data_IF_393954906982
#
_entry.id   IF_393954906982
#
_cell.length_a   1.000
_cell.length_b   1.000
_cell.length_c   1.000
_cell.angle_alpha   90.00
_cell.angle_beta   90.00
_cell.angle_gamma   90.00
#
_symmetry.space_group_name_H-M   'P 1'
#
loop_
_entity.id
_entity.type
_entity.pdbx_description
1 polymer ?
#
# COMPACT_ATOMS: atom_id res chain seq x y z
N UNK A 1 42.94 -8.78 18.84
CA UNK A 1 43.29 -10.09 18.04
C UNK A 1 43.68 -11.24 19.33
N UNK A 2 44.42 -11.41 20.40
CA UNK A 2 44.70 -13.05 20.97
C UNK A 2 43.18 -13.48 21.65
N UNK A 3 42.00 -12.04 22.40
CA UNK A 3 41.18 -12.79 22.85
C UNK A 3 39.55 -13.11 22.45
N UNK A 4 40.18 -12.73 20.94
CA UNK A 4 39.02 -13.34 19.78
C UNK A 4 38.91 -14.57 19.19
N UNK A 5 40.66 -15.21 19.58
CA UNK A 5 40.75 -16.66 18.75
C UNK A 5 40.54 -17.64 20.63
N UNK A 6 39.66 -17.42 21.20
CA UNK A 6 39.58 -18.23 22.50
C UNK A 6 38.13 -18.93 22.38
N UNK A 7 37.44 -18.43 21.96
CA UNK A 7 35.90 -18.22 21.61
C UNK A 7 34.73 -18.99 20.66
N UNK A 8 35.63 -19.93 19.93
CA UNK A 8 34.77 -20.89 18.77
C UNK A 8 35.14 -22.20 18.84
N UNK A 9 33.90 -23.09 19.85
CA UNK A 9 33.39 -24.44 19.47
C UNK A 9 32.80 -24.62 18.73
N UNK A 10 31.58 -23.94 18.39
CA UNK A 10 29.99 -24.42 17.75
C UNK A 10 30.07 -23.85 16.54
N UNK A 11 30.99 -23.43 15.90
CA UNK A 11 31.05 -23.13 14.22
C UNK A 11 32.00 -23.77 13.51
N UNK A 12 31.81 -24.35 12.84
CA UNK A 12 32.85 -25.09 12.08
C UNK A 12 34.03 -24.08 11.70
N UNK A 13 35.48 -24.22 12.45
CA UNK A 13 36.67 -23.35 12.34
C UNK A 13 37.32 -22.91 10.75
N UNK A 14 36.63 -24.23 10.38
CA UNK A 14 38.12 -24.35 8.47
C UNK A 14 37.71 -23.16 7.27
N UNK A 15 36.61 -22.90 7.21
CA UNK A 15 36.10 -22.03 6.15
C UNK A 15 36.14 -20.70 6.06
N UNK A 16 35.24 -19.91 7.48
CA UNK A 16 36.08 -18.66 7.60
C UNK A 16 37.19 -18.04 8.68
N UNK A 17 37.97 -18.44 9.54
CA UNK A 17 39.46 -18.28 9.21
C UNK A 17 40.21 -18.47 8.46
N UNK A 18 39.82 -19.61 7.71
CA UNK A 18 40.46 -19.37 6.24
C UNK A 18 40.32 -18.06 5.27
N UNK A 19 39.40 -17.90 4.86
CA UNK A 19 38.47 -16.85 4.43
C UNK A 19 39.53 -15.46 5.58
N UNK A 20 39.55 -14.96 6.34
CA UNK A 20 39.88 -14.03 7.18
C UNK A 20 41.11 -13.65 7.19
N UNK A 21 41.71 -15.18 7.43
CA UNK A 21 43.54 -14.63 7.09
C UNK A 21 44.43 -14.62 6.11
N UNK A 22 43.26 -14.47 4.90
CA UNK A 22 43.94 -14.31 3.42
C UNK A 22 43.85 -12.82 3.31
N UNK A 23 43.38 -11.51 3.82
CA UNK A 23 43.18 -10.10 3.16
C UNK A 23 44.55 -9.40 3.31
N UNK A 24 45.89 -10.20 3.53
CA UNK A 24 46.92 -9.78 3.53
C UNK A 24 47.89 -10.22 2.82
N UNK A 25 47.99 -11.84 2.20
CA UNK A 25 48.73 -12.71 1.74
C UNK A 25 48.49 -13.32 0.70
N UNK A 26 47.08 -13.93 0.52
CA UNK A 26 46.73 -14.90 -0.67
C UNK A 26 46.23 -14.15 -2.61
N UNK A 27 46.59 -15.28 -2.94
CA UNK A 27 45.93 -14.57 -4.06
C UNK A 27 44.88 -15.27 -4.09
N UNK A 28 43.78 -14.40 -4.20
CA UNK A 28 42.10 -15.29 -4.44
C UNK A 28 42.31 -16.45 -5.38
N UNK A 29 42.72 -16.96 -6.09
CA UNK A 29 42.66 -17.58 -7.45
C UNK A 29 42.52 -19.02 -6.55
N UNK A 30 42.69 -19.50 -5.64
CA UNK A 30 42.69 -20.71 -4.34
C UNK A 30 41.06 -20.66 -3.57
N UNK A 31 40.19 -19.71 -3.90
CA UNK A 31 38.73 -20.23 -3.36
C UNK A 31 38.31 -21.48 -3.84
N UNK A 32 37.80 -22.40 -2.92
CA UNK A 32 36.81 -23.57 -3.13
C UNK A 32 35.79 -22.98 -3.51
N UNK A 33 34.59 -23.68 -4.53
CA UNK A 33 33.53 -23.39 -4.50
C UNK A 33 32.79 -23.32 -3.18
N UNK A 34 33.02 -23.92 -1.97
CA UNK A 34 32.69 -24.22 -0.84
C UNK A 34 32.61 -23.04 -0.22
N UNK A 35 34.07 -22.07 0.18
CA UNK A 35 34.69 -20.76 1.01
C UNK A 35 33.48 -19.69 0.25
N UNK A 36 33.44 -19.06 -0.94
CA UNK A 36 32.47 -17.98 -1.11
C UNK A 36 30.91 -18.01 -1.00
N UNK A 37 30.82 -19.60 -0.93
CA UNK A 37 29.31 -19.44 -0.38
C UNK A 37 28.84 -19.24 0.74
N UNK A 38 30.05 -19.88 1.72
CA UNK A 38 30.30 -19.53 2.90
C UNK A 38 29.97 -18.04 3.14
N UNK A 39 31.03 -17.34 2.83
CA UNK A 39 30.89 -15.91 2.68
C UNK A 39 29.11 -15.20 2.82
N UNK A 40 28.19 -15.81 1.38
CA UNK A 40 27.13 -15.10 1.09
C UNK A 40 25.80 -15.92 2.54
N UNK A 41 26.34 -17.21 2.91
CA UNK A 41 25.31 -17.29 3.79
C UNK A 41 26.10 -16.92 5.51
N UNK A 42 26.78 -15.98 5.19
CA UNK A 42 27.53 -14.98 6.79
C UNK A 42 26.60 -13.61 6.35
N UNK A 43 26.47 -13.60 4.96
CA UNK A 43 25.82 -11.77 4.75
C UNK A 43 24.39 -12.15 5.11
N UNK A 44 23.64 -13.35 5.12
CA UNK A 44 22.73 -13.35 5.30
C UNK A 44 21.87 -13.83 6.36
N UNK A 45 22.76 -13.86 7.40
CA UNK A 45 22.85 -14.52 8.77
C UNK A 45 21.51 -14.12 9.39
N UNK A 46 20.84 -14.81 9.84
CA UNK A 46 19.58 -14.20 10.06
C UNK A 46 19.05 -14.59 11.85
N UNK A 47 19.76 -15.09 12.30
CA UNK A 47 19.88 -15.41 13.95
C UNK A 47 19.23 -14.40 14.88
N UNK A 48 18.82 -13.68 16.01
CA UNK A 48 18.62 -13.11 16.90
C UNK A 48 20.07 -13.32 17.29
N UNK A 49 20.82 -13.71 17.94
CA UNK A 49 22.12 -14.13 18.63
C UNK A 49 22.97 -13.26 18.10
N UNK A 50 23.81 -12.68 19.21
CA UNK A 50 24.91 -11.67 19.20
C UNK A 50 26.08 -11.98 17.91
N UNK A 51 26.17 -13.63 18.28
CA UNK A 51 27.65 -14.43 16.91
C UNK A 51 26.84 -14.29 15.69
N UNK A 52 25.60 -14.22 15.29
CA UNK A 52 25.13 -14.17 13.97
C UNK A 52 25.12 -12.19 13.37
N UNK A 53 25.10 -11.45 14.20
CA UNK A 53 25.29 -9.64 13.76
C UNK A 53 26.69 -9.75 13.93
N UNK A 54 27.49 -10.30 14.54
CA UNK A 54 29.25 -10.37 14.83
C UNK A 54 29.59 -11.34 12.98
N UNK A 55 29.03 -12.28 12.82
CA UNK A 55 29.16 -12.94 11.59
C UNK A 55 28.91 -12.20 10.74
N UNK A 56 27.80 -10.88 10.44
CA UNK A 56 27.33 -10.42 8.83
C UNK A 56 28.53 -9.35 9.33
N UNK A 57 29.13 -8.73 10.08
CA UNK A 57 30.21 -7.46 10.39
C UNK A 57 31.74 -8.09 9.38
N UNK A 58 31.87 -9.41 10.13
CA UNK A 58 32.95 -9.67 9.33
C UNK A 58 32.82 -10.07 7.84
N UNK A 59 32.25 -10.94 7.49
CA UNK A 59 31.49 -11.07 5.98
C UNK A 59 31.77 -9.75 5.07
N UNK A 60 30.77 -8.81 5.81
CA UNK A 60 30.82 -6.94 5.26
C UNK A 60 32.18 -6.50 5.43
N UNK A 61 32.96 -6.80 6.60
CA UNK A 61 34.54 -6.49 6.29
C UNK A 61 35.29 -7.10 5.00
N UNK A 62 35.07 -8.24 4.81
CA UNK A 62 35.56 -8.66 3.71
C UNK A 62 35.29 -8.21 2.01
N UNK A 63 34.10 -7.91 1.99
CA UNK A 63 33.52 -7.41 1.11
C UNK A 63 33.95 -5.61 0.71
N UNK A 64 34.53 -5.14 2.52
CA UNK A 64 34.56 -3.72 1.90
C UNK A 64 36.33 -4.02 2.06
N UNK A 65 36.81 -5.35 2.00
CA UNK A 65 38.22 -5.01 1.74
C UNK A 65 38.61 -5.54 0.33
N UNK A 66 37.84 -5.76 -0.29
CA UNK A 66 37.93 -5.90 -1.74
C UNK A 66 38.46 -4.68 -2.79
N UNK A 67 39.72 -4.81 -2.96
CA UNK A 67 40.18 -3.60 -4.33
C UNK A 67 39.25 -4.21 -5.85
N UNK A 68 38.69 -3.01 -6.37
CA UNK A 68 38.09 -2.83 -7.56
C UNK A 68 39.28 -3.70 -8.85
N UNK A 69 40.82 -2.33 -8.60
CA UNK A 69 41.44 -3.03 -9.28
C UNK A 69 41.81 -4.43 -9.81
N UNK A 70 41.25 -5.34 -9.05
CA UNK A 70 42.23 -6.65 -8.54
C UNK A 70 41.10 -7.42 -9.39
N UNK A 71 41.36 -8.05 -10.40
CA UNK A 71 40.66 -9.25 -11.62
C UNK A 71 39.98 -10.03 -10.65
N UNK A 72 40.46 -10.54 -9.71
CA UNK A 72 39.97 -11.91 -8.95
C UNK A 72 39.17 -11.34 -8.21
N UNK A 73 39.05 -10.18 -7.47
CA UNK A 73 38.23 -9.52 -6.42
C UNK A 73 36.74 -9.06 -7.11
N UNK A 74 37.48 -9.02 -8.47
CA UNK A 74 35.67 -8.64 -8.99
C UNK A 74 35.03 -9.31 -9.62
N UNK A 75 35.76 -10.40 -10.24
CA UNK A 75 34.75 -11.76 -10.03
C UNK A 75 34.22 -12.41 -8.76
N UNK A 76 35.03 -12.48 -7.72
CA UNK A 76 34.00 -13.05 -6.55
C UNK A 76 32.81 -12.02 -6.33
N UNK A 77 33.23 -10.93 -6.89
CA UNK A 77 31.70 -9.47 -6.24
C UNK A 77 31.09 -10.09 -7.39
N UNK A 78 31.45 -10.66 -9.01
CA UNK A 78 30.01 -10.97 -9.09
C UNK A 78 29.44 -12.21 -9.05
N UNK A 79 30.33 -13.27 -8.41
CA UNK A 79 29.43 -14.07 -8.12
C UNK A 79 28.77 -14.31 -6.93
N UNK A 80 29.27 -13.25 -5.86
CA UNK A 80 28.69 -12.80 -4.36
C UNK A 80 26.86 -12.19 -5.23
N UNK A 81 26.82 -11.36 -5.96
CA UNK A 81 26.07 -10.49 -6.10
C UNK A 81 24.89 -11.72 -7.00
N UNK A 82 25.44 -12.22 -7.94
CA UNK A 82 24.36 -13.06 -8.49
C UNK A 82 23.96 -14.20 -7.43
N UNK A 83 24.54 -14.91 -6.90
CA UNK A 83 24.06 -15.46 -5.43
C UNK A 83 23.26 -15.25 -4.49
N UNK A 84 23.39 -13.36 -4.34
CA UNK A 84 22.48 -12.69 -3.36
C UNK A 84 21.45 -12.78 -4.07
N UNK A 85 21.23 -12.00 -5.74
CA UNK A 85 20.05 -12.33 -6.13
C UNK A 85 19.33 -13.43 -6.04
N UNK A 86 19.77 -14.97 -6.20
CA UNK A 86 19.09 -16.18 -6.50
C UNK A 86 18.75 -16.40 -4.85
N UNK A 87 19.38 -16.05 -3.86
CA UNK A 87 19.21 -16.06 -2.16
C UNK A 87 17.55 -15.11 -1.72
N UNK A 88 17.73 -13.95 -2.80
CA UNK A 88 16.67 -13.21 -2.72
C UNK A 88 15.23 -13.01 -2.87
N UNK A 89 15.09 -13.96 -4.49
CA UNK A 89 14.35 -14.27 -5.25
C UNK A 89 13.36 -16.13 -4.21
N UNK A 90 14.51 -16.76 -4.34
CA UNK A 90 14.54 -17.94 -3.69
C UNK A 90 13.83 -18.02 -2.40
N UNK A 91 14.05 -16.47 -1.09
CA UNK A 91 13.49 -16.74 -0.04
C UNK A 91 11.93 -16.81 0.22
N UNK A 92 11.45 -16.74 -0.83
CA UNK A 92 9.69 -16.24 -0.68
C UNK A 92 9.56 -17.79 -1.79
N UNK A 93 9.99 -18.45 -2.34
CA UNK A 93 9.31 -19.76 -3.29
C UNK A 93 9.28 -20.51 -2.29
N UNK A 94 7.55 -21.24 -2.10
CA UNK A 94 6.86 -21.78 -1.62
C UNK A 94 5.99 -21.61 -0.37
N UNK A 95 6.03 -20.03 -0.31
CA UNK A 95 4.89 -19.70 0.91
C UNK A 95 3.97 -19.01 -0.06
N UNK A 96 2.72 -19.27 -0.18
CA UNK A 96 1.42 -19.17 -0.51
C UNK A 96 1.28 -17.32 -0.04
N UNK A 97 2.11 -17.03 1.42
CA UNK A 97 1.67 -16.27 2.66
C UNK A 97 2.25 -15.22 2.13
N UNK A 98 1.36 -13.66 2.41
CA UNK A 98 2.30 -12.44 1.87
C UNK A 98 3.04 -12.33 2.92
N UNK A 99 4.22 -11.86 2.69
CA UNK A 99 5.52 -11.35 3.41
C UNK A 99 5.09 -10.47 4.43
N UNK A 100 4.96 -10.98 5.71
CA UNK A 100 4.95 -10.48 7.22
C UNK A 100 6.35 -9.71 7.35
N UNK A 101 5.90 -8.40 8.03
CA UNK A 101 7.44 -7.47 8.42
C UNK A 101 8.24 -8.93 9.61
N UNK A 102 9.59 -8.56 9.97
CA UNK A 102 10.73 -9.45 10.36
C UNK A 102 10.52 -10.85 10.32
N UNK A 103 9.45 -11.60 9.14
CA UNK A 103 9.83 -12.82 8.58
C UNK A 103 11.03 -13.29 8.22
N UNK A 104 11.38 -14.76 8.13
CA UNK A 104 12.64 -15.13 7.37
C UNK A 104 12.87 -14.37 6.06
N UNK A 105 11.96 -14.65 5.36
CA UNK A 105 12.22 -14.20 3.96
C UNK A 105 12.36 -12.51 3.87
N UNK A 106 11.38 -11.86 5.00
CA UNK A 106 11.67 -10.18 4.84
C UNK A 106 13.22 -10.12 4.93
N UNK A 107 13.54 -10.57 6.25
CA UNK A 107 15.10 -10.52 6.90
C UNK A 107 16.11 -10.68 6.31
N UNK A 108 15.96 -12.05 5.16
CA UNK A 108 16.86 -12.63 4.31
C UNK A 108 17.10 -11.40 3.14
N UNK A 109 16.18 -10.89 2.58
CA UNK A 109 15.50 -9.93 1.69
C UNK A 109 16.11 -8.40 1.87
N UNK A 110 16.45 -7.83 2.83
CA UNK A 110 16.85 -6.69 3.48
C UNK A 110 17.85 -6.84 3.58
N UNK A 111 19.04 -7.58 3.97
CA UNK A 111 20.14 -8.36 4.28
C UNK A 111 20.79 -8.58 2.98
N UNK A 112 20.15 -9.22 1.62
CA UNK A 112 20.94 -9.55 0.34
C UNK A 112 20.84 -8.06 -0.18
N UNK A 113 19.92 -7.12 0.10
CA UNK A 113 19.78 -5.56 -0.66
C UNK A 113 20.79 -5.04 0.13
N UNK A 114 21.48 -4.46 1.60
CA UNK A 114 21.80 -4.37 2.02
C UNK A 114 23.56 -4.47 1.55
N UNK A 115 23.93 -6.03 1.63
CA UNK A 115 25.06 -6.77 1.07
C UNK A 115 25.20 -6.23 -0.66
N UNK A 116 24.25 -6.41 -1.32
CA UNK A 116 24.40 -5.24 -3.25
C UNK A 116 24.93 -4.20 -2.39
N UNK A 117 23.83 -3.32 -1.88
CA UNK A 117 24.89 -2.23 -1.35
C UNK A 117 26.46 -1.68 -1.50
N UNK A 118 26.74 -3.05 -0.17
CA UNK A 118 28.43 -2.85 -0.37
C UNK A 118 29.17 -3.31 -1.46
N UNK A 119 28.71 -4.54 -2.40
CA UNK A 119 29.21 -5.14 -3.23
C UNK A 119 29.28 -4.02 -4.64
N UNK A 120 28.42 -2.99 -4.71
CA UNK A 120 28.03 -2.08 -5.97
C UNK A 120 29.71 -1.29 -6.66
N UNK A 121 30.56 -0.73 -5.46
CA UNK A 121 31.44 -0.48 -6.35
C UNK A 121 32.37 -1.37 -6.81
N UNK A 122 32.32 -2.28 -6.73
CA UNK A 122 33.13 -3.40 -6.80
C UNK A 122 32.75 -3.39 -8.46
N UNK A 123 31.34 -3.45 -8.62
CA UNK A 123 31.00 -4.07 -9.99
C UNK A 123 31.82 -3.32 -11.37
N UNK A 124 31.52 -3.85 -12.68
CA UNK A 124 31.81 -3.60 -13.78
C UNK A 124 30.45 -2.90 -14.86
N UNK A 125 30.76 -2.74 -15.55
CA UNK A 125 29.09 -2.11 -16.07
C UNK A 125 28.24 -3.03 -16.59
N UNK A 126 28.97 -4.30 -16.73
CA UNK A 126 27.88 -5.12 -17.68
C UNK A 126 27.72 -6.22 -16.19
N UNK A 127 28.06 -6.42 -15.33
CA UNK A 127 27.41 -6.84 -13.86
C UNK A 127 26.21 -5.89 -13.24
N UNK A 128 26.68 -4.12 -13.56
CA UNK A 128 25.78 -3.34 -13.14
C UNK A 128 24.60 -3.25 -13.75
N UNK A 129 24.49 -3.51 -15.50
CA UNK A 129 23.20 -3.49 -16.43
C UNK A 129 22.93 -5.05 -15.96
N UNK A 130 23.23 -5.88 -15.63
CA UNK A 130 22.04 -7.21 -15.71
C UNK A 130 21.58 -6.74 -13.89
N UNK A 131 22.74 -6.27 -12.51
CA UNK A 131 21.68 -5.72 -11.57
C UNK A 131 20.20 -5.42 -11.46
N UNK A 132 20.91 -4.04 -12.31
CA UNK A 132 19.49 -3.24 -12.57
C UNK A 132 18.14 -3.51 -13.44
N UNK A 133 18.84 -4.35 -14.05
CA UNK A 133 17.29 -5.21 -15.05
C UNK A 133 16.74 -6.14 -14.24
N UNK A 134 17.68 -6.95 -13.12
CA UNK A 134 16.90 -7.77 -11.92
C UNK A 134 16.14 -6.69 -10.77
N UNK A 135 17.03 -5.73 -10.53
CA UNK A 135 16.43 -4.77 -9.76
C UNK A 135 14.90 -4.74 -10.00
N UNK A 136 14.56 -4.11 -11.46
CA UNK A 136 13.66 -3.89 -12.23
C UNK A 136 12.07 -4.67 -12.28
N UNK A 137 13.11 -6.11 -12.76
CA UNK A 137 12.31 -7.18 -12.74
C UNK A 137 11.59 -7.57 -11.38
N UNK A 138 12.39 -7.67 -10.09
CA UNK A 138 12.18 -7.75 -8.76
C UNK A 138 11.09 -6.72 -8.08
N UNK A 139 10.97 -5.92 -8.68
CA UNK A 139 9.90 -4.76 -8.12
C UNK A 139 8.83 -5.00 -8.60
N UNK A 140 8.50 -5.68 -10.00
CA UNK A 140 7.37 -5.98 -10.86
C UNK A 140 6.82 -7.33 -10.70
N UNK A 141 7.55 -7.99 -10.31
CA UNK A 141 7.36 -9.50 -9.86
C UNK A 141 6.68 -9.56 -8.97
N UNK A 142 6.99 -9.13 -7.42
CA UNK A 142 6.99 -9.29 -6.26
C UNK A 142 5.88 -8.16 -5.79
N UNK A 143 5.32 -8.34 -4.87
CA UNK A 143 4.80 -7.22 -3.75
C UNK A 143 6.04 -7.33 -2.24
N UNK A 144 6.58 -6.40 -2.24
CA UNK A 144 7.74 -6.96 -1.43
C UNK A 144 6.89 -6.14 0.10
N UNK A 145 7.28 -5.97 1.32
CA UNK A 145 7.00 -5.24 2.54
C UNK A 145 8.07 -3.52 2.58
N UNK A 146 7.68 -2.70 2.69
CA UNK A 146 8.47 -1.22 2.81
C UNK A 146 9.33 -1.26 2.75
N UNK A 147 10.17 -1.99 3.44
CA UNK A 147 11.66 -1.96 4.09
C UNK A 147 12.38 -2.52 2.76
N UNK A 148 11.81 -3.36 1.88
CA UNK A 148 12.77 -4.26 0.86
C UNK A 148 12.91 -3.39 -0.26
N UNK A 149 11.20 -2.53 -0.12
CA UNK A 149 10.94 -1.81 -1.46
C UNK A 149 11.46 -0.84 -1.68
N UNK A 150 12.09 0.11 -0.37
CA UNK A 150 12.49 0.99 -0.51
C UNK A 150 14.22 0.89 -0.57
N UNK A 151 15.19 -0.03 -0.44
CA UNK A 151 16.21 -0.40 -0.53
C UNK A 151 16.03 -0.83 -2.16
N UNK A 152 15.28 -1.74 -2.70
CA UNK A 152 15.43 -1.78 -4.45
C UNK A 152 14.62 -0.52 -4.76
N UNK A 153 14.35 0.35 -4.29
CA UNK A 153 14.17 2.02 -4.96
C UNK A 153 15.22 2.93 -4.77
N UNK A 154 15.61 2.45 -3.97
CA UNK A 154 17.06 3.13 -3.70
C UNK A 154 18.80 2.72 -4.27
N UNK A 155 18.69 1.12 -4.57
CA UNK A 155 19.77 0.70 -5.07
C UNK A 155 19.49 1.08 -7.11
N UNK A 156 18.42 0.71 -7.45
CA UNK A 156 17.78 1.09 -9.06
C UNK A 156 18.34 3.06 -9.04
N UNK A 157 18.07 3.64 -8.37
CA UNK A 157 18.51 5.20 -8.05
C UNK A 157 20.14 4.97 -8.10
N UNK A 158 20.74 4.53 -7.16
CA UNK A 158 21.84 4.58 -7.05
C UNK A 158 23.17 4.12 -8.26
N UNK A 159 22.49 2.85 -8.41
CA UNK A 159 22.91 2.67 -9.84
C UNK A 159 22.86 3.42 -11.17
N UNK A 160 21.94 3.70 -11.21
CA UNK A 160 21.82 5.16 -12.49
C UNK A 160 22.51 6.50 -12.33
N UNK A 161 22.69 6.64 -10.67
CA UNK A 161 23.93 7.52 -10.45
C UNK A 161 25.12 7.38 -10.67
N UNK A 162 25.61 6.43 -10.44
CA UNK A 162 27.28 5.78 -10.62
C UNK A 162 27.47 5.66 -12.16
N UNK A 163 26.31 5.14 -13.02
CA UNK A 163 26.75 4.91 -14.49
C UNK A 163 25.37 5.50 -14.97
N UNK A 164 25.78 6.59 -15.59
CA UNK A 164 24.59 7.49 -15.91
C UNK A 164 24.41 6.82 -17.60
N UNK A 165 25.30 5.85 -18.27
CA UNK A 165 24.96 5.42 -18.86
C UNK A 165 23.70 4.04 -19.15
N UNK A 166 23.62 3.75 -18.26
CA UNK A 166 22.10 3.12 -17.84
C UNK A 166 20.96 4.01 -18.19
N UNK A 167 21.33 5.35 -17.88
CA UNK A 167 19.83 5.80 -17.91
C UNK A 167 18.69 5.82 -18.76
N UNK A 168 19.23 5.80 -20.28
CA UNK A 168 17.90 5.31 -21.20
C UNK A 168 17.36 3.81 -20.90
N UNK A 169 18.57 2.73 -20.56
CA UNK A 169 17.85 1.84 -20.40
C UNK A 169 17.01 1.49 -19.23
N UNK A 170 17.09 2.23 -18.03
CA UNK A 170 16.29 2.20 -17.00
C UNK A 170 15.08 2.63 -17.05
N UNK A 171 15.01 3.70 -18.07
CA UNK A 171 13.54 4.44 -18.71
C UNK A 171 13.00 3.51 -19.49
N UNK A 172 13.59 2.34 -20.23
CA UNK A 172 12.99 1.13 -20.77
C UNK A 172 12.35 0.25 -20.38
N UNK A 173 12.88 -0.22 -19.24
CA UNK A 173 12.68 -1.21 -18.05
C UNK A 173 11.24 -0.53 -17.26
N UNK A 174 11.49 0.72 -16.89
CA UNK A 174 10.43 1.61 -16.33
C UNK A 174 9.36 1.26 -16.89
N UNK A 175 9.21 1.57 -18.65
CA UNK A 175 7.81 1.30 -19.54
C UNK A 175 7.77 -0.20 -18.90
N UNK A 176 8.17 -0.93 -19.66
CA UNK A 176 7.90 -2.31 -19.59
C UNK A 176 7.69 -3.10 -18.76
N UNK A 177 7.88 -2.62 -17.21
CA UNK A 177 7.83 -2.83 -16.34
C UNK A 177 5.95 -2.42 -16.02
N UNK A 178 5.93 -1.31 -16.12
CA UNK A 178 4.45 -0.88 -15.81
C UNK A 178 3.33 -1.64 -16.71
N UNK A 179 3.83 -1.26 -18.31
CA UNK A 179 2.68 -2.39 -18.74
C UNK A 179 2.48 -3.83 -17.77
N UNK A 180 3.39 -4.44 -17.51
CA UNK A 180 3.41 -5.98 -17.23
C UNK A 180 2.54 -5.42 -15.90
N UNK A 181 2.51 -4.57 -15.11
CA UNK A 181 2.03 -4.58 -13.86
C UNK A 181 1.66 -2.62 -13.52
N UNK A 182 0.64 -2.19 -13.44
CA UNK A 182 1.03 -0.84 -13.12
C UNK A 182 1.02 -0.66 -12.19
N UNK A 183 0.49 -1.37 -11.22
CA UNK A 183 1.01 -1.41 -9.73
C UNK A 183 2.68 -0.89 -8.98
N UNK A 184 3.45 -1.35 -9.93
CA UNK A 184 4.79 -1.14 -9.87
C UNK A 184 5.40 0.36 -10.27
N UNK A 185 4.53 1.41 -10.22
CA UNK A 185 4.70 2.46 -11.04
C UNK A 185 5.39 3.76 -10.13
N UNK A 186 4.65 3.60 -8.83
CA UNK A 186 4.89 4.41 -7.79
C UNK A 186 6.22 4.37 -7.18
N UNK A 187 7.02 3.00 -7.40
CA UNK A 187 8.25 2.93 -7.13
C UNK A 187 8.89 3.07 -7.66
N UNK A 188 8.96 3.27 -9.08
CA UNK A 188 9.90 3.69 -10.27
C UNK A 188 9.81 5.37 -10.37
N UNK A 189 8.68 5.91 -9.70
CA UNK A 189 8.33 7.36 -9.65
C UNK A 189 9.34 8.04 -8.42
N UNK A 190 9.43 7.06 -7.46
CA UNK A 190 10.29 7.36 -6.00
C UNK A 190 11.53 7.19 -6.77
N UNK A 191 12.22 6.14 -7.19
CA UNK A 191 13.61 5.93 -8.01
C UNK A 191 13.96 6.96 -8.17
N UNK A 192 12.93 7.59 -9.59
CA UNK A 192 12.99 8.58 -10.41
C UNK A 192 13.23 9.90 -9.92
N UNK A 193 12.56 10.19 -8.68
CA UNK A 193 12.52 11.01 -7.47
C UNK A 193 14.38 11.18 -6.98
N UNK A 194 14.42 9.76 -6.37
CA UNK A 194 15.29 10.16 -6.02
C UNK A 194 16.85 10.39 -6.84
N UNK A 195 17.29 9.84 -8.00
CA UNK A 195 17.61 9.89 -9.11
C UNK A 195 18.04 11.57 -9.50
N UNK A 196 16.40 12.57 -9.42
CA UNK A 196 16.68 13.95 -9.83
C UNK A 196 17.05 14.93 -8.97
N UNK A 197 17.00 14.64 -7.60
CA UNK A 197 17.50 15.15 -6.33
C UNK A 197 19.20 15.18 -6.52
N UNK A 198 20.32 14.16 -7.70
CA UNK A 198 21.66 13.79 -7.06
C UNK A 198 21.97 14.16 -8.12
N UNK A 199 21.12 13.90 -9.43
CA UNK A 199 21.74 14.53 -11.02
C UNK A 199 21.83 15.62 -11.73
N UNK A 200 22.93 16.48 -12.23
CA UNK A 200 22.36 18.09 -13.15
C UNK A 200 22.68 17.73 -14.58
N UNK A 201 22.14 16.52 -15.18
CA UNK A 201 22.38 15.93 -16.83
C UNK A 201 21.02 16.41 -17.10
N UNK A 202 21.00 17.71 -17.80
CA UNK A 202 19.69 18.20 -18.42
C UNK A 202 18.88 17.28 -19.41
N UNK A 203 20.20 16.05 -20.54
CA UNK A 203 19.09 15.55 -21.18
C UNK A 203 18.50 14.63 -20.23
N UNK A 204 19.25 13.57 -19.40
CA UNK A 204 18.59 12.57 -18.26
C UNK A 204 17.04 13.66 -17.60
N UNK A 205 17.23 14.51 -17.22
CA UNK A 205 16.27 14.97 -16.56
C UNK A 205 14.99 15.35 -17.50
N UNK A 206 15.32 15.63 -18.76
CA UNK A 206 14.40 15.65 -19.52
C UNK A 206 13.53 14.56 -20.33
N UNK A 207 14.07 13.43 -20.39
CA UNK A 207 14.25 12.51 -20.38
C UNK A 207 12.73 11.84 -19.28
N UNK A 208 13.28 11.89 -17.80
CA UNK A 208 12.67 11.63 -16.86
C UNK A 208 11.47 12.21 -17.15
N UNK A 209 11.59 13.69 -17.28
CA UNK A 209 10.08 14.53 -16.86
C UNK A 209 9.02 14.07 -18.27
N UNK A 210 9.54 13.48 -19.59
CA UNK A 210 8.35 12.86 -20.36
C UNK A 210 7.83 11.62 -20.06
N UNK A 211 8.50 10.84 -19.16
CA UNK A 211 7.82 9.67 -18.39
C UNK A 211 7.01 9.73 -17.33
N UNK A 212 7.56 11.10 -16.53
CA UNK A 212 6.66 11.33 -15.01
C UNK A 212 5.16 12.30 -15.10
N UNK A 213 5.19 13.07 -16.47
CA UNK A 213 4.08 14.17 -16.29
C UNK A 213 2.92 13.10 -16.88
N UNK A 214 3.08 12.39 -17.50
CA UNK A 214 1.60 10.87 -17.75
C UNK A 214 1.05 10.90 -16.10
N UNK A 215 2.02 10.79 -15.13
CA UNK A 215 1.10 10.02 -13.83
C UNK A 215 1.32 10.91 -12.69
N UNK A 216 1.17 12.46 -13.58
CA UNK A 216 1.28 13.67 -12.58
C UNK A 216 -0.83 13.82 -12.11
N UNK A 217 -1.47 13.09 -12.72
CA UNK A 217 -2.71 13.14 -13.02
C UNK A 217 -2.75 11.76 -12.96
N UNK A 218 -2.75 10.77 -12.61
CA UNK A 218 -3.08 9.93 -12.30
C UNK A 218 -4.41 9.26 -11.58
N UNK A 219 -5.01 7.94 -11.80
CA UNK A 219 -6.46 8.21 -10.84
C UNK A 219 -5.98 7.74 -9.47
N UNK A 220 -4.88 6.92 -9.28
CA UNK A 220 -3.98 6.59 -7.83
C UNK A 220 -3.46 7.67 -6.74
N UNK A 221 -3.67 7.53 -5.93
CA UNK A 221 -3.09 9.17 -5.48
C UNK A 221 -1.24 8.74 -4.92
N UNK A 222 -0.80 7.84 -4.63
CA UNK A 222 0.44 7.77 -4.23
C UNK A 222 1.22 7.77 -6.08
N UNK A 223 0.84 7.59 -7.22
CA UNK A 223 1.41 7.59 -8.62
C UNK A 223 1.23 9.10 -8.31
N UNK A 224 0.45 9.79 -8.61
CA UNK A 224 0.47 11.18 -8.21
C UNK A 224 0.78 11.71 -7.36
N UNK A 225 0.61 11.34 -6.09
CA UNK A 225 2.14 12.45 -5.47
C UNK A 225 3.33 12.02 -5.58
N UNK A 226 4.00 10.99 -5.97
CA UNK A 226 5.15 10.52 -6.41
C UNK A 226 5.74 11.49 -7.71
N UNK A 227 5.11 11.15 -8.56
CA UNK A 227 5.23 12.02 -9.82
C UNK A 227 4.97 13.53 -9.88
N UNK A 228 4.31 14.10 -8.84
CA UNK A 228 4.23 15.56 -8.94
C UNK A 228 5.43 15.73 -8.01
N UNK A 229 6.17 15.23 -6.90
CA UNK A 229 6.68 15.34 -6.08
C UNK A 229 8.42 15.35 -7.01
N UNK A 230 8.23 14.42 -8.18
CA UNK A 230 9.89 14.42 -8.96
C UNK A 230 9.63 15.23 -10.01
N UNK A 231 8.57 15.64 -10.30
CA UNK A 231 8.56 17.18 -11.34
C UNK A 231 9.19 18.43 -10.29
N UNK A 232 8.51 18.14 -9.29
CA UNK A 232 8.94 19.71 -8.08
C UNK A 232 10.45 19.26 -8.17
N UNK A 233 11.24 18.09 -7.88
CA UNK A 233 12.40 18.07 -7.59
C UNK A 233 13.30 18.50 -9.05
N UNK A 234 12.80 17.63 -10.04
CA UNK A 234 13.53 18.35 -11.64
C UNK A 234 13.48 19.52 -11.58
N UNK A 235 12.14 20.13 -11.20
CA UNK A 235 12.02 21.94 -11.44
C UNK A 235 13.23 22.74 -10.73
N UNK A 236 13.44 22.14 -9.25
CA UNK A 236 14.83 22.81 -8.83
C UNK A 236 15.96 22.77 -8.96
N UNK A 237 16.30 22.43 -10.49
CA UNK A 237 17.66 21.96 -10.91
C UNK A 237 17.27 22.38 -12.31
N UNK A 238 16.32 22.97 -12.19
CA UNK A 238 16.55 23.97 -13.73
C UNK A 238 15.95 25.94 -13.52
N UNK A 239 16.51 26.12 -12.22
CA UNK A 239 16.34 27.46 -12.05
C UNK A 239 17.22 28.70 -12.87
N UNK A 240 17.85 27.89 -14.14
CA UNK A 240 18.47 28.84 -14.61
C UNK A 240 18.33 28.22 -16.19
N UNK A 241 17.79 27.86 -16.68
CA UNK A 241 17.59 27.20 -18.10
C UNK A 241 16.40 26.54 -18.80
N UNK A 242 15.30 26.87 -18.77
CA UNK A 242 13.97 26.55 -19.13
C UNK A 242 13.03 27.47 -18.95
N UNK A 243 12.26 28.50 -19.99
CA UNK A 243 11.40 29.11 -19.92
C UNK A 243 10.01 28.44 -19.79
N UNK A 244 9.34 28.51 -19.10
CA UNK A 244 8.02 28.17 -18.47
C UNK A 244 7.65 27.35 -19.76
N UNK A 245 7.66 28.06 -21.13
CA UNK A 245 7.08 27.71 -22.35
C UNK A 245 7.93 26.56 -22.96
N UNK A 246 8.99 26.23 -22.37
CA UNK A 246 9.69 24.84 -22.90
C UNK A 246 9.68 23.55 -22.11
N UNK A 247 8.90 23.86 -20.67
CA UNK A 247 8.42 23.03 -19.95
C UNK A 247 6.97 22.68 -20.42
N UNK A 248 6.47 23.79 -20.40
CA UNK A 248 4.91 23.34 -21.21
C UNK A 248 5.08 22.53 -22.27
N UNK A 249 6.43 23.13 -23.33
CA UNK A 249 6.28 22.28 -24.25
C UNK A 249 6.61 20.73 -24.81
N UNK A 250 7.45 20.43 -23.27
CA UNK A 250 7.44 18.80 -23.37
C UNK A 250 6.23 18.45 -22.35
N UNK A 251 5.32 19.08 -21.84
CA UNK A 251 3.99 19.33 -21.41
C UNK A 251 3.17 18.77 -22.59
N UNK A 252 3.40 19.50 -23.58
CA UNK A 252 2.22 19.48 -24.90
C UNK A 252 2.65 17.97 -25.86
N UNK A 253 3.62 17.70 -25.66
CA UNK A 253 4.23 16.21 -26.52
C UNK A 253 3.15 14.98 -25.93
N UNK A 254 3.00 15.42 -24.28
CA UNK A 254 1.92 14.71 -23.79
C UNK A 254 0.32 14.96 -24.80
N UNK A 255 -0.10 16.11 -24.93
CA UNK A 255 -1.59 16.05 -25.63
C UNK A 255 -1.37 15.70 -27.16
N UNK A 256 0.48 15.38 -27.91
CA UNK A 256 0.55 14.82 -28.82
C UNK A 256 0.20 13.01 -28.96
N UNK A 257 1.01 12.55 -27.70
CA UNK A 257 1.02 11.71 -27.19
C UNK A 257 -0.31 11.09 -26.87
N UNK A 258 -1.71 11.71 -26.57
CA UNK A 258 -2.82 11.52 -26.46
C UNK A 258 -3.76 11.66 -27.44
N UNK A 259 -3.19 12.04 -28.09
CA UNK A 259 -3.83 12.17 -29.89
C UNK A 259 -3.65 11.02 -30.85
N UNK A 260 -2.49 10.43 -30.57
CA UNK A 260 -1.76 9.16 -31.32
C UNK A 260 -2.41 7.76 -30.64
N UNK A 261 -3.29 7.48 -29.63
CA UNK A 261 -3.26 6.39 -28.73
C UNK A 261 -5.13 6.53 -28.62
N UNK A 262 -6.13 7.01 -28.93
CA UNK A 262 -7.17 7.18 -28.97
C UNK A 262 -8.27 7.13 -30.36
N UNK A 263 -8.31 6.33 -31.17
CA UNK A 263 -9.80 6.68 -32.20
C UNK A 263 -10.37 7.51 -31.40
N UNK A 264 -10.71 8.91 -31.86
CA UNK A 264 -12.14 8.93 -31.44
C UNK A 264 -13.36 9.03 -31.70
N UNK A 265 -13.93 8.65 -31.20
CA UNK A 265 -15.23 8.81 -31.60
C UNK A 265 -16.42 9.97 -31.39
N UNK A 266 -16.74 10.97 -32.26
CA UNK A 266 -17.17 12.00 -31.62
C UNK A 266 -18.69 12.32 -31.58
N UNK A 267 -19.17 11.92 -30.54
CA UNK A 267 -20.65 12.47 -30.45
C UNK A 267 -20.70 12.18 -28.31
N UNK A 268 -20.99 13.32 -28.34
CA UNK A 268 -21.34 14.08 -26.80
C UNK A 268 -20.10 14.39 -25.75
N UNK A 269 -20.34 15.41 -25.14
CA UNK A 269 -20.87 16.34 -25.03
C UNK A 269 -20.63 18.00 -24.62
N UNK A 270 -21.43 19.48 -24.95
CA UNK A 270 -21.34 20.63 -24.72
C UNK A 270 -21.55 21.03 -23.54
N UNK A 271 -21.85 19.75 -22.73
CA UNK A 271 -22.15 20.36 -20.80
C UNK A 271 -20.97 20.84 -20.20
N UNK A 272 -20.32 20.80 -20.47
CA UNK A 272 -18.79 21.14 -19.41
C UNK A 272 -18.30 22.32 -19.12
N UNK A 273 -18.84 23.68 -19.34
CA UNK A 273 -18.46 24.69 -19.05
C UNK A 273 -19.95 25.54 -18.10
N UNK A 274 -19.93 25.14 -17.15
CA UNK A 274 -20.47 26.38 -16.20
C UNK A 274 -20.44 25.37 -14.69
N UNK A 275 -20.53 26.44 -13.56
CA UNK A 275 -20.60 25.60 -12.44
C UNK A 275 -19.37 25.05 -11.60
N UNK A 276 -18.21 25.33 -11.11
CA UNK A 276 -17.67 25.11 -9.58
C UNK A 276 -17.19 26.65 -9.13
N UNK A 277 -18.25 27.42 -8.93
CA UNK A 277 -17.90 28.71 -7.88
C UNK A 277 -18.86 29.05 -7.35
N UNK A 278 -19.64 28.55 -6.92
CA UNK A 278 -20.96 29.35 -5.74
C UNK A 278 -21.77 28.09 -4.67
N UNK A 279 -21.23 29.31 -3.43
CA UNK A 279 -21.96 28.94 -2.51
C UNK A 279 -23.07 27.97 -1.63
N UNK A 280 -22.56 26.82 -0.91
CA UNK A 280 -23.73 26.64 -0.07
C UNK A 280 -23.43 26.49 0.88
N UNK A 281 -24.64 27.58 1.47
CA UNK A 281 -24.78 27.85 3.07
C UNK A 281 -25.82 26.83 3.83
N UNK A 282 -25.15 26.41 5.01
CA UNK A 282 -25.63 24.84 5.70
C UNK A 282 -26.93 25.38 6.24
N UNK A 283 -28.26 24.86 6.11
CA UNK A 283 -29.25 25.33 6.77
C UNK A 283 -29.59 24.09 7.96
N UNK A 284 -29.14 24.06 8.89
CA UNK A 284 -29.34 23.16 9.92
C UNK A 284 -31.12 23.35 10.53
N UNK A 285 -31.64 22.10 10.13
CA UNK A 285 -32.85 21.88 11.54
C UNK A 285 -32.68 21.21 12.32
N UNK A 286 -33.20 21.71 13.39
CA UNK A 286 -33.63 21.39 15.06
C UNK A 286 -35.00 20.58 15.14
N UNK A 287 -34.97 19.23 14.95
CA UNK A 287 -35.43 18.21 15.86
C UNK A 287 -34.99 17.17 17.06
N UNK A 288 -35.94 17.21 18.05
CA UNK A 288 -35.97 16.69 18.78
C UNK A 288 -34.44 16.58 19.63
N UNK A 289 -33.71 17.73 19.70
CA UNK A 289 -32.41 18.39 19.91
C UNK A 289 -31.33 17.46 19.48
N UNK A 290 -30.89 16.89 18.42
CA UNK A 290 -30.10 16.20 17.42
C UNK A 290 -30.00 17.03 16.32
N UNK A 291 -28.36 17.40 15.82
CA UNK A 291 -28.14 17.83 14.52
C UNK A 291 -28.35 17.01 13.39
N UNK A 292 -29.02 17.29 12.78
CA UNK A 292 -29.41 16.33 11.17
C UNK A 292 -28.73 17.60 10.05
N UNK A 293 -27.36 16.54 9.37
CA UNK A 293 -27.32 17.53 8.21
C UNK A 293 -28.13 16.53 6.92
N UNK A 294 -28.91 17.07 6.81
CA UNK A 294 -29.81 16.35 5.50
C UNK A 294 -29.49 17.43 4.83
N UNK A 295 -28.89 17.20 3.42
CA UNK A 295 -28.99 17.37 2.03
C UNK A 295 -30.87 16.87 1.40
N UNK A 296 -31.66 17.60 0.24
CA UNK A 296 -32.61 18.05 -0.12
C UNK A 296 -33.26 16.17 0.06
N UNK A 297 -34.34 15.98 0.09
CA UNK A 297 -34.89 14.81 -0.39
C UNK A 297 -34.52 14.16 -1.83
N UNK A 298 -33.41 13.44 -2.17
CA UNK A 298 -33.47 12.86 -3.45
C UNK A 298 -34.07 11.39 -2.97
N UNK A 299 -35.21 11.68 -3.58
CA UNK A 299 -36.21 10.62 -3.98
C UNK A 299 -36.10 9.16 -3.26
N UNK A 300 -36.92 8.89 -2.60
CA UNK A 300 -36.91 7.74 -2.01
C UNK A 300 -35.96 6.55 -1.50
N UNK A 301 -35.31 6.97 -0.99
CA UNK A 301 -34.51 5.46 -0.20
C UNK A 301 -35.40 4.56 -0.07
N UNK A 302 -35.49 3.12 -0.41
CA UNK A 302 -35.65 2.25 -0.49
C UNK A 302 -35.75 1.10 0.80
N UNK A 303 -35.06 1.00 1.32
CA UNK A 303 -34.48 1.03 2.37
C UNK A 303 -34.76 1.22 4.22
N UNK A 304 -35.53 0.85 5.17
CA UNK A 304 -35.96 1.33 6.77
C UNK A 304 -35.02 0.44 7.45
N UNK A 305 -33.62 1.01 6.82
CA UNK A 305 -32.62 0.16 7.83
C UNK A 305 -31.30 1.25 8.33
N UNK A 306 -31.58 1.50 9.37
CA UNK A 306 -30.41 2.70 10.57
C UNK A 306 -29.36 1.58 10.44
N UNK A 307 -27.86 2.22 10.63
CA UNK A 307 -26.91 1.31 10.88
C UNK A 307 -25.88 2.57 11.98
N UNK A 308 -25.86 1.69 13.29
CA UNK A 308 -25.41 2.65 14.21
C UNK A 308 -23.86 2.39 14.25
N UNK A 309 -23.11 3.62 14.21
CA UNK A 309 -21.65 3.37 13.98
C UNK A 309 -21.20 3.90 15.21
N UNK A 310 -21.69 4.72 16.07
CA UNK A 310 -21.78 5.12 17.27
C UNK A 310 -20.68 4.55 18.39
N UNK A 311 -20.13 3.52 18.54
CA UNK A 311 -19.43 3.05 18.94
C UNK A 311 -17.75 2.72 18.47
N UNK A 312 -17.86 3.01 16.45
CA UNK A 312 -16.62 2.55 15.96
C UNK A 312 -15.68 3.64 16.59
N UNK A 313 -14.27 3.40 16.46
CA UNK A 313 -13.39 4.21 16.80
C UNK A 313 -12.45 4.70 15.73
N UNK A 314 -12.30 3.92 14.90
CA UNK A 314 -11.62 4.29 13.72
C UNK A 314 -12.51 4.84 12.32
N UNK A 315 -11.91 6.43 12.20
CA UNK A 315 -12.67 6.78 10.83
C UNK A 315 -12.69 6.25 9.40
N UNK A 316 -11.75 5.33 9.01
CA UNK A 316 -11.51 4.40 8.04
C UNK A 316 -12.29 3.11 8.26
N UNK A 317 -12.91 2.88 8.71
CA UNK A 317 -14.37 2.11 9.15
C UNK A 317 -15.62 2.59 9.30
N UNK A 318 -15.73 4.07 9.53
CA UNK A 318 -16.87 4.69 10.14
C UNK A 318 -16.80 5.50 8.05
N UNK A 319 -15.59 5.81 7.65
CA UNK A 319 -15.46 6.05 6.18
C UNK A 319 -16.10 5.14 4.83
N UNK A 320 -15.49 3.77 5.30
CA UNK A 320 -15.91 2.81 4.41
C UNK A 320 -17.34 2.56 4.65
N UNK A 321 -18.03 2.24 5.80
CA UNK A 321 -19.28 2.47 6.42
C UNK A 321 -20.46 3.06 5.29
N UNK A 322 -20.11 4.25 5.91
CA UNK A 322 -20.91 5.23 5.05
C UNK A 322 -20.85 4.98 3.66
N UNK A 323 -19.68 4.56 2.60
CA UNK A 323 -20.16 4.40 1.64
C UNK A 323 -21.06 3.11 1.61
N UNK A 324 -20.84 2.08 2.36
CA UNK A 324 -21.96 1.12 1.75
C UNK A 324 -23.69 1.64 2.33
N UNK A 325 -23.28 2.13 3.10
CA UNK A 325 -24.74 2.35 3.64
C UNK A 325 -25.11 3.05 2.56
N UNK A 326 -24.43 4.57 1.83
CA UNK A 326 -25.06 4.96 1.18
C UNK A 326 -25.84 4.12 -0.51
N UNK A 327 -24.60 3.70 -0.91
CA UNK A 327 -24.44 2.65 -2.64
C UNK A 327 -25.81 1.28 -1.97
N UNK A 328 -25.88 1.04 -0.55
CA UNK A 328 -27.10 0.11 0.13
C UNK A 328 -28.51 0.78 0.31
N UNK A 329 -28.38 1.64 0.27
CA UNK A 329 -29.77 2.97 0.32
C UNK A 329 -29.64 2.81 1.82
N UNK A 330 -28.83 2.46 2.69
CA UNK A 330 -29.99 2.68 4.09
C UNK A 330 -30.59 3.98 4.39
N UNK A 331 -31.20 4.06 5.69
CA UNK A 331 -32.13 4.95 5.93
C UNK A 331 -31.14 6.06 6.78
N UNK A 332 -30.42 5.76 7.33
CA UNK A 332 -29.84 6.72 8.46
C UNK A 332 -27.97 6.01 9.09
N UNK A 333 -27.51 6.79 8.70
CA UNK A 333 -26.31 6.10 9.56
C UNK A 333 -25.45 6.86 10.90
N UNK A 334 -25.46 6.60 11.61
CA UNK A 334 -24.83 7.33 13.13
C UNK A 334 -23.24 7.18 13.08
N UNK A 335 -23.09 8.68 13.78
CA UNK A 335 -21.65 9.23 13.86
C UNK A 335 -21.61 9.45 15.21
N UNK A 336 -20.09 8.64 15.50
CA UNK A 336 -19.95 9.65 17.50
C UNK A 336 -19.53 11.19 17.57
N UNK A 337 -19.38 11.60 15.99
CA UNK A 337 -18.83 13.07 15.94
C UNK A 337 -19.10 13.17 14.19
N UNK A 338 -19.77 14.37 14.08
CA UNK A 338 -19.90 14.64 12.33
C UNK A 338 -18.85 15.76 12.47
N UNK A 339 -17.97 15.69 13.45
CA UNK A 339 -16.24 16.40 13.07
C UNK A 339 -15.62 15.53 12.56
N UNK A 340 -15.91 14.27 12.23
CA UNK A 340 -15.42 13.19 10.87
C UNK A 340 -15.61 13.55 9.72
N UNK A 341 -16.21 14.04 9.37
CA UNK A 341 -16.59 14.60 7.85
C UNK A 341 -15.34 15.55 7.57
N UNK A 342 -14.54 16.46 8.05
CA UNK A 342 -13.38 16.87 7.88
C UNK A 342 -12.54 15.95 7.80
N UNK A 343 -12.50 14.86 9.08
CA UNK A 343 -11.16 13.65 8.76
C UNK A 343 -11.08 12.89 7.44
N UNK A 344 -9.53 13.27 7.06
CA UNK A 344 -8.91 12.72 5.95
C UNK A 344 -9.39 11.06 5.35
N UNK A 345 -9.44 10.54 6.40
CA UNK A 345 -9.41 9.05 6.39
C UNK A 345 -10.93 8.39 6.19
N UNK A 346 -11.45 9.27 6.95
CA UNK A 346 -13.06 9.16 6.70
C UNK A 346 -13.46 9.48 5.33
N UNK A 347 -12.58 10.82 4.71
CA UNK A 347 -13.27 11.46 3.26
C UNK A 347 -12.79 10.35 2.45
N UNK A 348 -11.40 9.85 2.02
CA UNK A 348 -11.06 9.34 1.57
C UNK A 348 -11.70 7.74 1.15
N UNK A 349 -12.17 7.49 2.41
CA UNK A 349 -13.11 6.21 2.15
C UNK A 349 -14.81 6.26 1.76
N UNK A 350 -15.02 7.39 2.14
CA UNK A 350 -16.42 7.92 1.86
C UNK A 350 -16.48 8.15 0.09
N UNK A 351 -15.70 8.82 -0.22
CA UNK A 351 -15.52 9.00 -1.91
C UNK A 351 -17.05 9.64 -1.62
N UNK A 352 -17.39 11.01 -1.25
CA UNK A 352 -18.55 11.66 -1.36
C UNK A 352 -19.44 11.31 -0.75
N UNK A 353 -19.85 10.03 -0.23
CA UNK A 353 -21.15 9.59 -0.01
C UNK A 353 -21.85 10.22 0.97
N UNK A 354 -20.55 10.30 1.92
CA UNK A 354 -21.55 11.43 3.10
C UNK A 354 -22.32 12.43 2.55
N UNK A 355 -22.53 12.81 1.41
CA UNK A 355 -23.21 14.28 0.44
C UNK A 355 -24.62 13.85 0.47
N UNK A 356 -24.37 11.99 0.04
CA UNK A 356 -26.02 11.40 -0.05
C UNK A 356 -26.47 10.49 0.82
N UNK A 357 -25.81 10.57 1.77
CA UNK A 357 -27.19 9.73 2.96
C UNK A 357 -27.19 10.40 4.33
N UNK A 358 -28.38 10.55 5.10
CA UNK A 358 -28.32 11.00 6.02
C UNK A 358 -27.08 10.59 7.11
N UNK A 359 -26.58 11.66 7.86
CA UNK A 359 -25.68 11.31 8.91
C UNK A 359 -26.15 11.99 10.04
N UNK A 360 -26.65 11.46 11.31
CA UNK A 360 -26.88 11.91 12.50
C UNK A 360 -25.85 11.26 13.33
N UNK A 361 -25.12 12.99 15.02
CA UNK A 361 -24.82 12.55 15.57
C UNK A 361 -25.32 11.55 16.67
N UNK A 362 -24.47 10.83 16.84
CA UNK A 362 -24.86 10.29 18.42
C UNK A 362 -23.64 9.91 18.97
N UNK A 363 -23.66 10.61 20.08
CA UNK A 363 -22.57 10.23 20.93
C UNK A 363 -22.62 9.19 21.52
N UNK A 364 -21.02 8.31 21.74
CA UNK A 364 -21.04 6.83 22.92
C UNK A 364 -22.17 7.11 23.74
N UNK A 365 -21.76 8.03 24.71
CA UNK A 365 -22.64 8.10 26.24
C UNK A 365 -24.28 7.74 25.37
N UNK A 366 -24.26 8.47 24.59
CA UNK A 366 -26.23 8.68 24.06
C UNK A 366 -26.76 7.15 23.44
N UNK A 367 -25.96 6.53 23.26
CA UNK A 367 -26.51 5.24 22.15
C UNK A 367 -27.86 4.57 23.03
N UNK A 368 -27.19 4.26 24.10
CA UNK A 368 -28.32 3.33 25.28
C UNK A 368 -29.41 4.28 24.99
N UNK A 369 -29.60 5.69 24.97
CA UNK A 369 -31.29 6.75 24.82
C UNK A 369 -31.61 6.74 23.45
N UNK A 370 -30.78 6.79 22.25
CA UNK A 370 -31.09 6.70 21.10
C UNK A 370 -31.61 5.29 20.73
N UNK A 371 -31.10 3.73 21.40
CA UNK A 371 -31.42 2.69 21.01
C UNK A 371 -33.32 2.44 21.81
N UNK A 372 -34.06 3.20 22.56
CA UNK A 372 -34.73 3.41 23.32
C UNK A 372 -35.69 4.17 22.47
N UNK A 373 -35.27 5.38 22.03
CA UNK A 373 -35.74 6.15 20.96
C UNK A 373 -36.58 5.45 19.61
N UNK A 374 -35.53 4.84 19.10
CA UNK A 374 -35.55 4.17 17.75
C UNK A 374 -36.39 2.43 18.03
N UNK A 375 -36.92 1.82 19.33
CA UNK A 375 -36.96 0.96 19.86
C UNK A 375 -38.84 1.26 20.01
N UNK A 376 -39.32 2.73 20.34
CA UNK A 376 -40.65 3.19 20.58
C UNK A 376 -41.02 3.57 19.02
N UNK A 377 -40.02 3.70 18.18
CA UNK A 377 -40.65 3.99 16.86
C UNK A 377 -40.61 3.12 15.29
N UNK A 378 -40.31 1.70 16.37
CA UNK A 378 -40.79 0.20 16.17
C UNK A 378 -39.36 -0.11 15.11
N UNK A 379 -38.33 0.03 15.66
CA UNK A 379 -37.15 -0.39 14.95
C UNK A 379 -36.94 -1.93 16.27
N UNK A 380 -36.58 -2.64 14.99
CA UNK A 380 -35.76 -3.89 15.67
C UNK A 380 -34.54 -3.89 16.28
N UNK A 381 -34.25 -3.77 17.36
CA UNK A 381 -32.84 -3.22 17.71
C UNK A 381 -31.70 -4.75 17.19
N UNK A 382 -30.55 -5.07 16.39
CA UNK A 382 -30.20 -6.23 16.28
C UNK A 382 -28.51 -5.62 16.57
N UNK A 383 -27.85 -6.52 17.47
CA UNK A 383 -26.70 -6.47 17.44
C UNK A 383 -25.76 -7.38 16.50
N UNK A 384 -24.67 -6.94 15.77
CA UNK A 384 -23.94 -7.30 15.18
C UNK A 384 -22.68 -8.04 15.84
N UNK A 385 -22.71 -8.66 16.67
CA UNK A 385 -22.01 -9.00 17.22
C UNK A 385 -21.65 -10.99 17.80
N UNK A 386 -20.93 -11.45 18.35
CA UNK A 386 -20.54 -12.63 18.72
C UNK A 386 -20.72 -13.22 19.83
N UNK A 387 -21.93 -13.95 20.45
CA UNK A 387 -22.39 -14.30 21.57
C UNK A 387 -22.96 -15.74 21.71
N UNK A 388 -22.73 -16.44 23.03
CA UNK A 388 -23.45 -18.02 22.73
C UNK A 388 -24.45 -17.55 22.58
N UNK A 389 -25.79 -16.82 22.43
CA UNK A 389 -26.97 -17.04 21.77
C UNK A 389 -27.34 -15.98 20.42
N UNK A 390 -26.32 -15.74 19.66
CA UNK A 390 -26.39 -15.55 18.13
C UNK A 390 -27.02 -15.98 17.33
N UNK A 391 -28.17 -15.74 16.37
CA UNK A 391 -28.22 -16.53 15.41
C UNK A 391 -27.43 -15.86 14.19
N UNK A 392 -26.79 -17.22 13.53
CA UNK A 392 -26.11 -17.23 12.12
C UNK A 392 -27.24 -16.28 11.23
N UNK A 393 -26.03 -15.17 10.74
CA UNK A 393 -26.39 -14.28 9.40
C UNK A 393 -27.39 -14.61 8.31
N UNK A 394 -26.76 -16.48 8.24
CA UNK A 394 -27.00 -16.96 6.73
C UNK A 394 -28.80 -17.27 6.98
N UNK A 395 -29.30 -18.09 8.38
CA UNK A 395 -30.35 -18.66 8.75
C UNK A 395 -31.18 -16.52 9.40
N UNK A 396 -30.77 -16.03 9.23
CA UNK A 396 -31.80 -14.61 10.20
C UNK A 396 -32.50 -13.83 9.15
N UNK A 397 -33.79 -13.59 9.62
CA UNK A 397 -34.76 -12.96 8.65
C UNK A 397 -34.88 -11.51 9.29
N UNK A 398 -34.35 -10.19 8.41
CA UNK A 398 -34.65 -9.00 8.92
C UNK A 398 -35.69 -8.74 8.94
N UNK A 399 -35.94 -7.77 10.00
CA UNK A 399 -37.68 -7.32 9.63
C UNK A 399 -37.03 -5.76 8.75
N UNK A 400 -38.10 -5.46 8.23
CA UNK A 400 -38.74 -4.61 7.44
C UNK A 400 -37.91 -3.02 8.06
N UNK A 401 -37.96 -2.92 9.56
CA UNK A 401 -37.55 -1.89 10.52
C UNK A 401 -36.49 -2.32 10.75
N UNK A 402 -35.37 -1.86 10.80
CA UNK A 402 -34.29 -3.06 11.33
C UNK A 402 -33.24 -1.75 11.91
N UNK A 403 -32.55 -2.08 12.69
CA UNK A 403 -31.50 -1.18 13.25
C UNK A 403 -30.02 -1.78 13.65
N UNK A 404 -29.18 -1.48 12.99
CA UNK A 404 -28.40 -2.59 13.01
C UNK A 404 -27.08 -1.73 14.10
N UNK A 405 -26.63 -2.78 14.64
CA UNK A 405 -25.63 -1.94 16.20
C UNK A 405 -24.65 -3.05 15.95
N UNK A 406 -23.46 -2.17 15.60
CA UNK A 406 -22.08 -2.78 15.51
C UNK A 406 -20.97 -2.30 16.68
N UNK A 407 -20.61 -2.90 17.60
CA UNK A 407 -20.04 -2.91 18.88
C UNK A 407 -18.65 -2.35 18.09
N UNK A 408 -17.91 -1.91 18.82
CA UNK A 408 -16.29 -1.69 18.94
C UNK A 408 -15.56 -2.36 18.27
N UNK A 409 -14.25 -2.01 17.89
CA UNK A 409 -13.78 -2.89 17.12
C UNK A 409 -12.78 -3.46 18.29
N UNK A 410 -12.80 -3.23 19.33
CA UNK A 410 -11.74 -4.05 20.43
C UNK A 410 -12.31 -4.66 21.46
N UNK A 411 -13.20 -4.02 22.03
CA UNK A 411 -14.03 -4.22 23.17
C UNK A 411 -15.44 -4.94 22.75
N UNK A 412 -16.11 -4.88 22.25
CA UNK A 412 -17.68 -5.38 20.67
C UNK A 412 -18.37 -4.68 21.33
N UNK A 413 -19.45 -4.99 21.76
CA UNK A 413 -20.75 -4.68 22.44
C UNK A 413 -20.38 -4.55 23.95
N UNK A 414 -20.90 -3.34 24.57
CA UNK A 414 -21.01 -3.52 26.40
C UNK A 414 -22.09 -3.91 26.85
N UNK A 415 -22.27 -4.82 27.75
CA UNK A 415 -23.06 -5.61 28.46
C UNK A 415 -24.22 -4.81 28.56
N UNK A 416 -24.05 -3.43 29.00
CA UNK A 416 -25.62 -1.91 29.16
C UNK A 416 -26.13 -1.98 27.91
N UNK A 417 -25.20 -2.39 26.40
CA UNK A 417 -26.28 -2.19 25.84
C UNK A 417 -26.83 -3.37 25.08
N UNK A 418 -25.83 -4.76 25.13
CA UNK A 418 -26.28 -6.03 24.86
C UNK A 418 -27.91 -6.43 25.31
N UNK A 419 -28.22 -5.87 26.61
CA UNK A 419 -29.10 -6.02 27.31
C UNK A 419 -30.98 -5.55 26.59
N UNK A 420 -30.45 -4.17 25.66
CA UNK A 420 -31.36 -3.12 24.92
C UNK A 420 -31.62 -3.98 23.16
N UNK A 421 -30.79 -4.47 23.14
CA UNK A 421 -31.06 -5.67 21.74
C UNK A 421 -32.10 -6.56 21.90
N UNK A 422 -32.87 -6.62 20.75
CA UNK A 422 -34.08 -7.49 20.50
C UNK A 422 -33.36 -8.92 19.83
N UNK A 423 -32.14 -8.47 18.61
CA UNK A 423 -31.38 -9.74 18.46
C UNK A 423 -29.98 -9.81 18.42
N UNK A 424 -29.46 -10.73 18.49
CA UNK A 424 -27.91 -10.49 18.23
C UNK A 424 -27.60 -11.70 17.26
N UNK A 425 -27.00 -11.09 15.59
CA UNK A 425 -26.58 -12.20 15.22
C UNK A 425 -24.85 -11.93 14.52
N UNK A 426 -24.80 -13.18 13.91
CA UNK A 426 -23.19 -13.51 14.43
C UNK A 426 -23.02 -13.99 12.54
N UNK A 427 -21.96 -13.74 11.83
CA UNK A 427 -21.38 -14.34 10.83
C UNK A 427 -20.37 -15.43 11.07
N UNK A 428 -21.26 -16.83 10.37
CA UNK A 428 -20.34 -17.53 10.09
C UNK A 428 -18.45 -17.60 9.84
N UNK A 429 -18.12 -17.79 10.35
CA UNK A 429 -16.27 -17.86 10.69
C UNK A 429 -15.80 -19.51 9.82
N UNK A 430 -14.77 -19.56 9.47
CA UNK A 430 -14.39 -21.05 8.16
C UNK A 430 -12.66 -21.09 9.04
N UNK A 431 -12.10 -19.13 9.09
CA UNK A 431 -10.67 -19.41 9.24
C UNK A 431 -10.43 -19.25 10.48
N UNK A 432 -9.07 -18.97 10.77
CA UNK A 432 -8.40 -18.69 12.25
C UNK A 432 -8.66 -17.65 12.78
N UNK A 433 -9.10 -16.82 11.95
CA UNK A 433 -8.84 -15.11 12.28
C UNK A 433 -10.40 -15.03 13.21
N UNK A 434 -9.74 -14.48 14.58
CA UNK A 434 -10.97 -13.94 15.88
C UNK A 434 -12.14 -13.72 15.22
N UNK A 435 -12.40 -12.33 14.14
CA UNK A 435 -13.28 -11.53 13.63
C UNK A 435 -13.01 -11.04 12.38
N UNK A 436 -14.19 -10.68 11.77
CA UNK A 436 -14.10 -9.94 10.80
C UNK A 436 -13.48 -8.12 11.22
N UNK A 437 -13.14 -7.55 10.31
CA UNK A 437 -13.07 -5.90 10.54
C UNK A 437 -15.06 -5.48 10.32
N UNK A 438 -15.24 -4.67 11.53
CA UNK A 438 -16.41 -4.20 11.94
C UNK A 438 -17.28 -3.43 10.69
N UNK A 439 -16.60 -2.90 10.00
CA UNK A 439 -17.25 -1.94 8.88
C UNK A 439 -17.24 -3.33 7.46
N UNK A 440 -16.43 -4.34 7.43
CA UNK A 440 -17.16 -5.57 6.65
C UNK A 440 -17.87 -6.31 7.06
N UNK A 441 -18.27 -6.19 8.58
CA UNK A 441 -19.25 -7.37 9.17
C UNK A 441 -20.44 -6.38 9.15
N UNK A 442 -20.83 -5.19 8.89
CA UNK A 442 -21.48 -4.16 9.65
C UNK A 442 -22.35 -4.44 7.97
N UNK A 443 -20.97 -4.28 6.62
CA UNK A 443 -21.62 -4.38 5.18
C UNK A 443 -22.11 -5.61 5.18
N UNK A 444 -21.86 -6.85 5.08
CA UNK A 444 -22.41 -8.18 5.08
C UNK A 444 -23.55 -8.05 5.52
N UNK A 445 -23.89 -7.59 6.71
CA UNK A 445 -25.60 -7.60 7.17
C UNK A 445 -26.28 -6.89 6.05
N UNK A 446 -25.95 -5.94 6.07
CA UNK A 446 -26.50 -4.42 5.38
C UNK A 446 -27.26 -5.04 4.60
N UNK A 447 -25.65 -5.77 3.15
CA UNK A 447 -26.20 -6.66 2.11
C UNK A 447 -27.28 -7.77 2.20
N UNK A 448 -27.22 -8.33 3.45
CA UNK A 448 -28.14 -9.48 3.65
C UNK A 448 -29.64 -9.15 3.76
N UNK A 449 -29.54 -8.18 4.51
CA UNK A 449 -30.79 -7.30 4.53
C UNK A 449 -31.52 -6.70 3.09
N UNK A 450 -30.79 -6.15 2.31
CA UNK A 450 -31.03 -5.66 1.53
C UNK A 450 -31.63 -6.37 0.32
N UNK A 451 -30.65 -7.26 0.13
CA UNK A 451 -31.45 -9.14 -0.78
C UNK A 451 -32.57 -9.37 -0.33
N UNK A 452 -32.73 -9.27 1.17
CA UNK A 452 -33.86 -9.78 1.55
C UNK A 452 -35.50 -8.78 1.12
N UNK A 453 -35.10 -7.29 1.01
CA UNK A 453 -36.08 -6.43 0.95
C UNK A 453 -36.05 -6.25 -0.41
N UNK A 454 -35.03 -6.58 -1.43
CA UNK A 454 -35.19 -6.23 -2.79
C UNK A 454 -36.13 -7.50 -3.56
N UNK A 455 -37.18 -7.36 -3.34
CA UNK A 455 -38.13 -8.21 -4.10
C UNK A 455 -37.85 -7.78 -5.85
N UNK A 456 -38.24 -9.26 -6.66
CA UNK A 456 -37.84 -9.31 -7.81
C UNK A 456 -37.95 -7.99 -9.43
N UNK A 457 -37.21 -6.70 -8.98
CA UNK A 457 -37.36 -5.57 -9.77
C UNK A 457 -35.82 -5.75 -10.13
N UNK A 458 -36.37 -5.60 -11.37
CA UNK A 458 -36.02 -5.28 -12.84
C UNK A 458 -34.84 -4.39 -13.23
N UNK A 459 -34.66 -3.29 -12.00
CA UNK A 459 -34.02 -2.14 -12.12
C UNK A 459 -32.89 -2.41 -10.96
N UNK A 460 -32.33 -3.70 -10.77
CA UNK A 460 -31.46 -3.45 -10.03
C UNK A 460 -30.05 -2.91 -10.94
N UNK A 461 -29.44 -1.34 -10.53
CA UNK A 461 -28.05 -1.06 -11.11
C UNK A 461 -27.31 -2.26 -10.42
N UNK A 462 -26.33 -2.58 -11.79
CA UNK A 462 -25.65 -3.50 -11.31
C UNK A 462 -24.28 -2.89 -10.68
N UNK A 463 -24.06 -3.51 -9.48
CA UNK A 463 -22.32 -2.69 -9.05
C UNK A 463 -21.33 -2.75 -10.56
N UNK A 464 -21.17 -1.53 -10.54
CA UNK A 464 -19.58 -1.26 -11.23
C UNK A 464 -18.92 -1.41 -10.29
N UNK A 465 -17.94 -3.04 -10.58
CA UNK A 465 -16.58 -3.19 -9.42
C UNK A 465 -16.16 -2.09 -10.83
N UNK A 466 -15.11 -1.00 -10.06
CA UNK A 466 -14.46 -0.10 -11.03
C UNK A 466 -12.64 -1.54 -11.23
N UNK A 467 -13.10 -2.46 -12.06
CA UNK A 467 -12.25 -3.04 -12.63
C UNK A 467 -11.28 -1.92 -12.95
N UNK A 468 -9.86 -2.22 -12.66
CA UNK A 468 -9.00 -1.18 -13.38
C UNK A 468 -9.47 -1.52 -15.00
N UNK A 469 -9.71 -0.42 -15.70
CA UNK A 469 -9.49 -0.32 -17.12
C UNK A 469 -8.34 -0.36 -17.71
#
# INVERSE_FOLDING_TARGET
>A
MRLVLDWLPIVGRSSVKAVCGLAETLPLLDLEEEDWQSLVLALLACSPYHEAAETRCWATLVLLSLDRSNAVHRILAAKVVSTLCERFSSASEGRRTRDFGNSLAHRVKTRALQALAVVLPLMGEKEEKELLQWLCSSTVQEQQQPSVRYFLEWLMALLVIRNHGLSNYFLELCREGVEQRPGCVASFLASLSLLACHVSDKELLEKCITYVVPWCMAPQYNSRLYAQLTVINIWRHYDEFLTVEEFFNAALLYKISLKTSLPFTSAADESLKATHAAAWVTKAAKVGGVEIVSSEDTGGRKHEVIVVGSLLNKATNLGGLCRTCEVMGAKLLTLPSLALLRDQAFVGLSLSAHNWIPLVEVKTNDVKTYLRDQKLAGYTIIAVEQTAHSVSLANFSFPARSLLLLGNEREGLPCSLLQEVDACIEIPQFGVTRSLNAHVAGSLCLWQYAQQHNGSSSNLQRIKIKLPE
#
